data_IF_709975379503
#
_entry.id   IF_709975379503
#
_cell.length_a   1.000
_cell.length_b   1.000
_cell.length_c   1.000
_cell.angle_alpha   90.00
_cell.angle_beta   90.00
_cell.angle_gamma   90.00
#
_symmetry.space_group_name_H-M   'P 1'
#
loop_
_entity.id
_entity.type
_entity.pdbx_description
1 polymer ?
#
# COMPACT_ATOMS: atom_id res chain seq x y z
N UNK A 1 21.83 6.43 -5.96
CA UNK A 1 22.41 5.62 -6.51
C UNK A 1 22.01 5.51 -8.18
N UNK A 2 20.37 5.45 -8.12
CA UNK A 2 19.71 5.29 -9.55
C UNK A 2 19.92 6.46 -10.62
N UNK A 3 20.18 7.72 -9.85
CA UNK A 3 20.66 8.42 -11.06
C UNK A 3 21.46 8.76 -11.27
N UNK A 4 22.77 7.66 -10.86
CA UNK A 4 24.47 8.29 -11.12
C UNK A 4 24.41 7.44 -11.91
N UNK A 5 23.41 6.17 -12.72
CA UNK A 5 23.99 5.29 -13.70
C UNK A 5 23.23 6.10 -14.80
N UNK A 6 22.55 7.13 -14.75
CA UNK A 6 22.00 7.53 -16.19
C UNK A 6 22.37 8.74 -16.69
N UNK A 7 23.03 8.00 -18.11
CA UNK A 7 24.03 8.67 -19.17
C UNK A 7 22.94 9.66 -19.92
N UNK A 8 23.42 10.49 -20.82
CA UNK A 8 23.21 11.91 -21.71
C UNK A 8 21.76 11.21 -22.32
N UNK A 9 21.52 10.91 -22.60
CA UNK A 9 20.27 10.24 -23.44
C UNK A 9 19.36 9.42 -22.66
N UNK A 10 19.48 8.88 -21.62
CA UNK A 10 18.51 8.36 -20.34
C UNK A 10 17.47 9.19 -19.69
N UNK A 11 16.29 8.69 -19.69
CA UNK A 11 15.69 9.17 -18.93
C UNK A 11 15.08 8.30 -17.45
N UNK A 12 15.12 9.11 -16.42
CA UNK A 12 15.51 8.53 -15.17
C UNK A 12 13.86 8.99 -14.32
N UNK A 13 13.08 7.40 -14.39
CA UNK A 13 11.75 7.30 -13.88
C UNK A 13 12.06 6.83 -12.63
N UNK A 14 11.67 7.95 -11.30
CA UNK A 14 11.15 7.65 -10.15
C UNK A 14 10.45 6.66 -9.91
N UNK A 15 10.39 5.49 -9.31
CA UNK A 15 9.93 4.44 -8.92
C UNK A 15 8.39 4.81 -8.25
N UNK A 16 8.07 5.83 -7.58
CA UNK A 16 7.13 6.48 -7.04
C UNK A 16 6.65 7.44 -6.71
N UNK A 17 7.72 8.22 -6.75
CA UNK A 17 7.71 9.99 -7.03
C UNK A 17 8.11 10.60 -8.18
N UNK A 18 6.86 10.25 -9.27
CA UNK A 18 6.60 10.64 -10.74
C UNK A 18 5.68 11.02 -10.81
N UNK A 19 5.12 11.91 -11.59
CA UNK A 19 3.78 12.10 -12.21
C UNK A 19 3.61 11.20 -12.55
N UNK A 20 4.30 11.18 -13.52
CA UNK A 20 3.85 9.95 -14.92
C UNK A 20 3.87 8.39 -13.96
N UNK A 21 4.26 8.26 -13.24
CA UNK A 21 3.89 6.92 -12.09
C UNK A 21 2.39 7.02 -12.01
N UNK A 22 2.09 8.33 -11.02
CA UNK A 22 0.92 8.48 -10.68
C UNK A 22 -0.25 8.40 -11.28
N UNK A 23 -0.14 9.01 -12.41
CA UNK A 23 -1.11 8.73 -13.96
C UNK A 23 -1.58 7.23 -13.96
N UNK A 24 -0.15 6.74 -14.61
CA UNK A 24 -0.45 5.45 -14.94
C UNK A 24 -1.01 4.16 -13.61
N UNK A 25 -1.17 4.87 -12.32
CA UNK A 25 -1.86 4.03 -11.42
C UNK A 25 -3.23 4.72 -11.23
N UNK A 26 -3.81 6.10 -11.84
CA UNK A 26 -5.10 6.45 -11.46
C UNK A 26 -5.88 5.60 -12.86
N UNK A 27 -5.36 4.48 -13.57
CA UNK A 27 -5.87 3.96 -14.47
C UNK A 27 -6.70 3.15 -14.00
N UNK A 28 -6.38 2.29 -12.87
CA UNK A 28 -7.02 1.35 -11.96
C UNK A 28 -8.70 2.32 -11.47
N UNK A 29 -8.28 3.08 -11.14
CA UNK A 29 -9.88 3.52 -10.72
C UNK A 29 -10.75 4.18 -11.46
N UNK A 30 -10.09 4.56 -13.03
CA UNK A 30 -10.58 4.70 -14.15
C UNK A 30 -11.50 3.62 -15.03
N UNK A 31 -10.60 2.00 -14.35
CA UNK A 31 -11.13 1.09 -14.69
C UNK A 31 -12.23 0.68 -14.16
N UNK A 32 -11.80 0.56 -12.79
CA UNK A 32 -13.22 0.48 -11.79
C UNK A 32 -14.19 1.38 -11.89
N UNK A 33 -14.40 2.80 -11.98
CA UNK A 33 -15.20 3.54 -12.47
C UNK A 33 -16.50 3.17 -13.40
N UNK A 34 -16.03 2.51 -14.44
CA UNK A 34 -16.71 1.96 -15.77
C UNK A 34 -18.07 1.10 -15.42
N UNK A 35 -17.74 -0.04 -13.94
CA UNK A 35 -18.84 -0.72 -13.74
C UNK A 35 -20.09 0.48 -13.22
N UNK A 36 -19.88 1.70 -13.04
CA UNK A 36 -20.78 2.14 -12.08
C UNK A 36 -20.90 2.69 -10.50
N UNK A 37 -19.50 1.72 -10.10
CA UNK A 37 -19.93 1.55 -8.39
C UNK A 37 -19.38 2.67 -7.76
N UNK A 38 -19.54 3.26 -7.18
CA UNK A 38 -18.70 4.24 -6.59
C UNK A 38 -18.44 3.62 -4.68
N UNK A 39 -17.11 3.59 -4.19
CA UNK A 39 -17.04 2.70 -3.14
C UNK A 39 -16.92 3.71 -2.40
N UNK A 40 -17.36 3.58 -0.97
CA UNK A 40 -17.36 3.87 0.31
C UNK A 40 -15.88 4.49 0.63
N UNK A 41 -15.00 3.48 0.78
CA UNK A 41 -13.63 3.36 0.78
C UNK A 41 -12.67 2.86 -0.16
N UNK A 42 -11.64 3.21 -0.26
CA UNK A 42 -10.54 2.56 -0.69
C UNK A 42 -9.41 1.81 -0.10
N UNK A 43 -9.13 0.42 -0.02
CA UNK A 43 -8.43 0.39 1.15
C UNK A 43 -6.93 -0.14 0.27
N UNK A 44 -5.64 0.21 0.17
CA UNK A 44 -4.30 0.16 -0.56
C UNK A 44 -3.07 0.30 0.74
N UNK A 45 -2.10 -0.70 0.06
CA UNK A 45 -0.79 -0.52 1.02
C UNK A 45 -0.09 0.28 0.06
N UNK A 46 0.51 1.15 1.44
CA UNK A 46 1.39 2.22 1.16
C UNK A 46 3.15 2.02 1.67
N UNK A 47 3.82 2.00 0.03
CA UNK A 47 5.30 1.85 0.31
C UNK A 47 5.49 3.52 0.25
N UNK A 48 6.55 3.64 -0.98
CA UNK A 48 6.42 5.30 -1.41
C UNK A 48 5.86 6.15 -1.56
N UNK A 49 4.59 5.64 -2.16
CA UNK A 49 3.35 6.63 -2.03
C UNK A 49 2.88 6.92 -3.21
N UNK A 50 3.15 6.03 -4.51
CA UNK A 50 2.95 6.46 -5.38
C UNK A 50 1.52 5.78 -6.06
N UNK A 51 1.38 4.55 -5.44
CA UNK A 51 0.35 4.01 -5.64
C UNK A 51 -1.15 5.15 -4.70
N UNK A 52 -0.63 5.31 -3.93
CA UNK A 52 -1.47 6.09 -3.28
C UNK A 52 -1.51 7.14 -4.07
N UNK A 53 -1.35 8.30 -4.64
CA UNK A 53 -1.42 9.45 -5.32
C UNK A 53 -1.85 8.90 -6.68
N UNK A 54 -1.42 7.99 -7.39
CA UNK A 54 -2.34 7.36 -8.37
C UNK A 54 -3.83 7.10 -7.80
N UNK A 55 -3.90 6.72 -6.88
CA UNK A 55 -5.37 6.08 -6.56
C UNK A 55 -6.36 7.63 -5.88
N UNK A 56 -5.58 8.59 -5.65
CA UNK A 56 -6.39 9.64 -5.12
C UNK A 56 -6.10 10.76 -6.61
N UNK A 57 -5.89 10.56 -7.41
CA UNK A 57 -5.61 11.09 -8.79
C UNK A 57 -6.75 10.60 -9.72
N UNK A 58 -7.27 9.17 -9.60
CA UNK A 58 -8.18 8.33 -10.13
C UNK A 58 -9.49 8.88 -9.86
N UNK A 59 -9.66 8.97 -8.53
CA UNK A 59 -10.84 9.30 -7.32
C UNK A 59 -11.49 10.92 -8.24
N UNK A 60 -10.20 11.97 -8.09
CA UNK A 60 -10.42 12.88 -8.67
C UNK A 60 -11.42 13.47 -9.71
N UNK A 61 -10.05 12.21 -11.06
CA UNK A 61 -10.89 12.66 -12.04
C UNK A 61 -12.40 11.82 -12.13
N UNK A 62 -12.57 10.98 -11.02
CA UNK A 62 -14.40 10.07 -11.53
C UNK A 62 -14.80 10.62 -10.89
N UNK A 63 -14.81 11.77 -9.95
CA UNK A 63 -16.05 12.88 -9.38
C UNK A 63 -15.75 11.71 -7.98
N UNK A 64 -15.18 11.03 -7.50
CA UNK A 64 -15.24 10.07 -6.28
C UNK A 64 -14.62 10.62 -4.59
N UNK A 65 -15.25 12.31 -4.63
CA UNK A 65 -14.84 12.88 -3.55
C UNK A 65 -15.48 12.44 -2.69
N UNK A 66 -16.41 11.80 -2.20
CA UNK A 66 -16.61 11.40 -0.55
C UNK A 66 -15.80 10.11 -0.21
N UNK A 67 -15.20 9.48 -1.27
CA UNK A 67 -14.95 7.97 -0.66
C UNK A 67 -13.75 8.20 -0.16
N UNK A 68 -13.55 7.55 1.19
CA UNK A 68 -12.21 7.65 1.99
C UNK A 68 -11.11 6.62 1.40
N UNK A 69 -10.32 7.24 2.07
CA UNK A 69 -8.99 6.23 1.95
C UNK A 69 -8.41 5.53 2.91
N UNK A 70 -7.84 4.18 2.88
CA UNK A 70 -7.58 3.48 4.43
C UNK A 70 -6.14 2.96 3.68
N UNK A 71 -5.23 3.53 4.11
CA UNK A 71 -3.85 3.86 3.78
C UNK A 71 -2.87 2.63 4.85
N UNK A 72 -2.52 1.20 4.53
CA UNK A 72 -2.17 0.91 5.13
C UNK A 72 -0.30 -0.20 4.86
N UNK A 73 0.19 0.20 6.04
CA UNK A 73 1.20 0.22 5.72
C UNK A 73 1.73 -1.34 7.09
N UNK A 74 2.95 -1.47 7.06
CA UNK A 74 3.71 -2.64 7.95
C UNK A 74 4.22 -1.92 9.16
N UNK A 75 4.31 -2.68 10.28
CA UNK A 75 5.29 -2.34 11.34
C UNK A 75 6.51 -2.93 10.45
N UNK A 76 7.68 -1.33 11.31
CA UNK A 76 8.91 -1.65 10.42
C UNK A 76 9.39 -1.12 9.12
N UNK A 77 7.89 -0.86 8.62
CA UNK A 77 7.57 0.23 6.98
C UNK A 77 6.99 1.12 6.91
N UNK A 78 6.65 1.81 7.94
CA UNK A 78 5.46 2.67 8.16
C UNK A 78 5.96 4.10 8.00
N UNK A 79 6.60 4.64 6.69
CA UNK A 79 7.01 5.72 6.80
C UNK A 79 6.21 6.76 6.72
N UNK A 80 4.73 6.54 5.68
CA UNK A 80 3.75 7.42 5.66
C UNK A 80 3.04 7.37 6.77
N UNK A 81 2.60 6.45 7.88
CA UNK A 81 1.88 7.06 9.25
C UNK A 81 2.72 8.00 9.83
N UNK A 82 4.51 7.92 9.92
CA UNK A 82 5.44 8.49 10.60
C UNK A 82 5.26 10.16 10.44
N UNK A 83 4.97 9.84 8.67
CA UNK A 83 4.54 11.66 8.32
C UNK A 83 4.14 12.45 8.63
N UNK A 84 2.79 11.16 8.62
CA UNK A 84 1.47 12.19 9.05
C UNK A 84 1.50 12.16 10.31
N UNK A 85 1.82 11.60 11.49
CA UNK A 85 2.31 11.98 12.57
C UNK A 85 2.97 12.77 12.78
N UNK A 86 4.20 13.29 12.23
CA UNK A 86 4.79 14.41 12.52
C UNK A 86 4.63 15.52 11.62
N UNK A 87 3.40 15.66 10.84
CA UNK A 87 2.87 16.57 10.17
C UNK A 87 3.99 17.26 8.97
N UNK A 88 5.20 16.32 8.65
CA UNK A 88 5.97 16.88 7.42
C UNK A 88 6.71 15.43 7.31
N UNK A 89 7.34 15.32 5.90
CA UNK A 89 8.11 14.37 5.74
C UNK A 89 9.13 13.96 6.58
N UNK A 90 8.98 12.38 6.74
CA UNK A 90 9.96 11.39 7.80
C UNK A 90 10.82 10.22 7.07
N UNK A 91 11.64 10.06 7.74
CA UNK A 91 13.12 9.36 6.97
C UNK A 91 13.61 8.16 8.21
N UNK A 92 12.32 6.82 7.73
CA UNK A 92 13.32 5.91 9.03
C UNK A 92 14.08 5.10 8.78
N UNK A 93 15.03 5.05 10.21
CA UNK A 93 16.31 4.55 10.14
C UNK A 93 16.68 3.26 9.55
N UNK A 94 15.60 2.59 9.41
CA UNK A 94 15.69 1.21 8.64
C UNK A 94 14.19 0.64 8.18
N UNK A 95 14.40 -0.57 7.22
CA UNK A 95 13.05 -1.49 7.32
C UNK A 95 13.54 -2.81 7.65
N UNK A 96 12.36 -2.74 8.38
CA UNK A 96 12.27 -4.40 9.04
C UNK A 96 11.45 -5.56 8.45
N UNK A 97 10.57 -4.80 7.97
CA UNK A 97 9.39 -5.68 7.52
C UNK A 97 9.45 -6.47 6.18
N UNK A 98 9.13 -7.58 6.72
CA UNK A 98 8.40 -8.90 5.26
C UNK A 98 8.23 -8.29 4.17
N UNK A 99 7.23 -7.13 4.57
CA UNK A 99 6.53 -6.47 2.94
C UNK A 99 7.64 -5.76 2.54
N UNK A 100 8.86 -6.21 1.80
CA UNK A 100 10.21 -5.90 0.83
C UNK A 100 9.59 -4.29 -0.18
N UNK A 101 8.33 -4.72 -0.68
CA UNK A 101 7.78 -3.97 -1.37
C UNK A 101 7.15 -2.47 -0.98
N UNK A 102 6.93 -2.47 0.60
CA UNK A 102 6.54 -1.60 0.89
C UNK A 102 7.62 -0.43 1.06
N UNK A 103 9.07 -0.93 1.74
CA UNK A 103 10.21 -0.85 1.86
C UNK A 103 10.73 0.60 1.46
N UNK A 104 9.77 2.00 1.43
CA UNK A 104 10.32 2.58 1.28
C UNK A 104 10.91 3.85 2.92
N UNK A 105 12.25 4.04 2.96
CA UNK A 105 12.47 4.41 4.24
C UNK A 105 11.61 6.44 4.18
N UNK A 106 11.12 6.90 3.20
CA UNK A 106 10.47 7.78 3.12
C UNK A 106 9.84 7.74 1.67
N UNK A 107 8.01 8.28 2.20
CA UNK A 107 6.94 8.62 1.40
C UNK A 107 7.56 9.74 0.66
N UNK A 108 6.58 9.66 -0.69
CA UNK A 108 6.76 11.40 -1.23
C UNK A 108 5.89 12.05 -0.68
N UNK A 109 6.91 13.35 -1.01
CA UNK A 109 6.05 14.78 -0.49
C UNK A 109 4.13 14.65 -0.90
N UNK A 110 4.01 14.33 -2.27
CA UNK A 110 3.09 14.24 -2.71
C UNK A 110 1.69 13.71 -1.92
N UNK A 111 2.38 11.83 -1.61
CA UNK A 111 1.23 11.29 -0.43
C UNK A 111 0.99 12.01 0.75
N UNK A 112 1.94 13.23 1.41
CA UNK A 112 1.19 13.78 2.85
C UNK A 112 -0.03 15.07 1.95
N UNK A 113 0.16 15.32 0.42
CA UNK A 113 -0.76 16.15 0.06
C UNK A 113 -1.79 15.50 -0.05
N UNK A 114 -2.27 14.39 -0.32
CA UNK A 114 -2.97 13.60 -0.36
C UNK A 114 -3.94 13.57 0.61
N UNK A 115 -2.91 13.26 1.99
CA UNK A 115 -3.73 13.37 3.24
C UNK A 115 -4.33 14.57 3.51
N UNK A 116 -3.41 15.40 3.38
CA UNK A 116 -4.18 16.70 4.04
C UNK A 116 -5.35 17.00 2.90
N UNK A 117 -5.77 16.35 1.37
CA UNK A 117 -6.88 17.05 1.01
C UNK A 117 -7.44 16.02 0.48
N UNK A 118 -7.27 14.72 0.90
CA UNK A 118 -8.48 13.64 1.29
C UNK A 118 -9.09 13.19 2.36
N UNK A 119 -9.88 12.63 2.63
CA UNK A 119 -10.00 11.50 4.01
C UNK A 119 -9.34 10.08 3.87
N UNK A 120 -8.38 10.56 4.70
CA UNK A 120 -6.94 9.27 4.78
C UNK A 120 -7.26 8.86 6.20
N UNK A 121 -7.44 7.42 6.36
CA UNK A 121 -7.02 6.73 7.69
C UNK A 121 -5.69 6.07 7.61
N UNK A 122 -4.47 6.13 8.00
CA UNK A 122 -3.51 5.23 7.74
C UNK A 122 -3.58 4.55 9.16
N UNK A 123 -3.23 3.20 8.83
CA UNK A 123 -3.23 2.14 9.71
C UNK A 123 -2.06 1.28 9.17
N UNK A 124 -1.22 0.79 10.35
CA UNK A 124 -0.36 0.46 10.77
C UNK A 124 -0.98 -1.35 11.15
N UNK A 125 -0.18 -2.38 10.36
CA UNK A 125 -0.62 -3.79 10.85
C UNK A 125 1.05 -4.42 10.79
N UNK A 126 0.95 -5.76 11.84
CA UNK A 126 1.97 -6.34 11.99
C UNK A 126 1.96 -7.41 10.63
N UNK A 127 3.41 -7.60 10.61
CA UNK A 127 3.90 -8.58 9.59
C UNK A 127 3.50 -9.96 9.44
N UNK A 128 3.29 -9.91 10.72
CA UNK A 128 1.89 -11.48 10.87
C UNK A 128 0.79 -11.53 9.95
N UNK A 129 -0.11 -10.33 10.62
CA UNK A 129 -1.21 -9.96 9.91
C UNK A 129 -1.00 -9.95 8.31
N UNK A 130 -0.24 -9.44 8.31
CA UNK A 130 0.25 -9.18 6.62
C UNK A 130 0.51 -10.36 5.62
N UNK A 131 1.10 -11.53 6.54
CA UNK A 131 1.34 -12.48 5.83
C UNK A 131 -0.29 -14.02 6.04
N UNK A 132 -1.06 -13.44 7.05
CA UNK A 132 -2.42 -14.38 7.07
C UNK A 132 -3.24 -13.75 6.08
N UNK A 133 -2.93 -12.38 5.86
CA UNK A 133 -3.88 -11.72 4.88
C UNK A 133 -3.26 -12.56 3.43
N UNK A 134 -1.83 -12.76 2.87
CA UNK A 134 -1.91 -13.62 2.00
C UNK A 134 -2.31 -14.96 1.77
N UNK A 135 -2.13 -15.40 3.10
CA UNK A 135 -2.52 -17.19 3.27
C UNK A 135 -4.09 -17.29 2.77
N UNK A 136 -4.89 -16.69 3.81
CA UNK A 136 -6.25 -16.58 3.22
C UNK A 136 -6.37 -15.70 1.83
N UNK A 137 -6.07 -15.23 1.32
CA UNK A 137 -6.21 -14.17 -0.19
C UNK A 137 -5.95 -16.03 -1.09
N UNK A 138 -4.89 -16.66 -0.81
CA UNK A 138 -3.98 -17.62 -1.88
C UNK A 138 -5.40 -18.93 -1.69
N UNK A 139 -5.98 -18.81 -0.54
CA UNK A 139 -6.99 -19.95 -0.02
C UNK A 139 -8.12 -20.14 -0.99
N UNK A 140 -9.29 -18.43 -0.59
CA UNK A 140 -9.72 -18.16 -1.06
C UNK A 140 -9.97 -18.38 -2.69
N UNK A 141 -9.57 -17.69 -3.39
CA UNK A 141 -8.69 -17.25 -4.75
C UNK A 141 -7.94 -17.76 -5.86
N UNK A 142 -7.36 -18.46 -4.64
CA UNK A 142 -6.22 -19.39 -5.29
C UNK A 142 -5.11 -18.65 -6.49
N UNK A 143 -4.85 -17.27 -5.55
CA UNK A 143 -3.97 -16.90 -6.82
C UNK A 143 -3.02 -16.16 -5.12
N UNK A 144 -1.75 -16.06 -5.57
CA UNK A 144 -0.07 -16.33 -4.98
C UNK A 144 -0.17 -14.70 -5.09
N UNK A 145 -0.15 -13.99 -3.81
CA UNK A 145 -0.24 -12.07 -3.08
C UNK A 145 1.47 -12.12 -2.46
N UNK A 146 2.23 -11.43 -2.39
CA UNK A 146 2.88 -10.69 -1.51
C UNK A 146 2.37 -9.95 -0.20
N UNK A 147 3.54 -9.99 0.94
CA UNK A 147 2.87 -9.14 1.98
C UNK A 147 2.84 -7.90 1.77
N UNK A 148 3.26 -7.36 0.80
CA UNK A 148 2.67 -5.99 0.93
C UNK A 148 1.43 -5.83 0.02
N UNK A 149 0.77 -6.97 -0.40
CA UNK A 149 -0.76 -7.15 -0.55
C UNK A 149 -1.85 -7.88 0.72
N UNK A 150 -0.67 -8.67 1.56
CA UNK A 150 -1.66 -9.10 2.42
C UNK A 150 -1.63 -8.05 3.41
N UNK A 151 -1.06 -6.79 3.53
CA UNK A 151 -1.22 -5.35 4.33
C UNK A 151 -2.39 -4.93 4.19
N UNK A 152 -2.77 -4.86 2.91
CA UNK A 152 -4.31 -3.74 2.77
C UNK A 152 -5.13 -5.31 3.10
N UNK A 153 -4.94 -6.52 2.14
CA UNK A 153 -6.08 -7.72 2.57
C UNK A 153 -6.45 -7.69 4.55
N UNK A 154 -5.39 -8.11 5.21
CA UNK A 154 -5.39 -8.44 6.58
C UNK A 154 -6.93 -7.17 6.98
N UNK A 155 -6.61 -6.09 6.68
CA UNK A 155 -7.53 -5.18 7.02
C UNK A 155 -8.91 -5.35 7.02
N UNK A 156 -9.36 -6.15 5.80
CA UNK A 156 -10.62 -6.61 5.22
C UNK A 156 -10.63 -7.60 6.39
N UNK A 157 -9.87 -8.91 6.06
CA UNK A 157 -10.08 -10.47 6.02
C UNK A 157 -10.39 -10.09 8.20
N UNK A 158 -9.50 -9.07 8.94
CA UNK A 158 -10.07 -8.80 10.51
C UNK A 158 -10.73 -7.97 10.70
N UNK A 159 -11.96 -7.32 10.02
CA UNK A 159 -12.88 -6.51 9.71
C UNK A 159 -11.81 -5.34 10.85
N UNK A 160 -11.31 -4.91 10.56
CA UNK A 160 -10.61 -3.95 11.16
C UNK A 160 -11.30 -2.67 11.45
N UNK A 161 -11.29 -1.75 12.55
CA UNK A 161 -12.33 -0.61 13.23
C UNK A 161 -12.17 0.31 12.00
N UNK A 162 -11.12 0.93 11.32
CA UNK A 162 -10.96 1.37 10.30
C UNK A 162 -11.68 1.05 8.93
N UNK A 163 -12.72 -0.19 9.17
CA UNK A 163 -13.93 -0.09 8.11
C UNK A 163 -14.93 0.06 8.58
N UNK A 164 -15.23 -0.09 9.72
CA UNK A 164 -16.59 -0.12 10.48
C UNK A 164 -17.75 0.92 9.94
N UNK A 165 -17.20 2.15 9.58
CA UNK A 165 -17.78 3.11 9.02
C UNK A 165 -18.62 2.56 7.24
N UNK A 166 -18.01 2.04 6.68
CA UNK A 166 -18.06 1.49 5.46
C UNK A 166 -19.18 0.55 5.02
N UNK A 167 -19.79 0.16 3.67
CA UNK A 167 -20.78 -0.31 3.85
C UNK A 167 -19.95 -1.43 2.10
N UNK A 168 -19.41 -0.51 1.51
CA UNK A 168 -18.87 -0.61 0.24
C UNK A 168 -17.01 -0.60 0.36
N UNK A 169 -16.10 -1.45 0.03
CA UNK A 169 -14.76 -0.91 0.15
C UNK A 169 -14.35 -1.72 -1.79
N UNK A 170 -13.61 -0.78 -2.19
CA UNK A 170 -12.86 -1.20 -2.97
C UNK A 170 -11.34 -1.60 -2.80
N UNK A 171 -10.68 -2.96 -2.79
CA UNK A 171 -9.19 -3.62 -2.17
C UNK A 171 -8.30 -3.12 -3.48
N UNK A 172 -7.43 -2.95 -3.19
CA UNK A 172 -6.15 -2.68 -4.40
C UNK A 172 -5.66 -4.42 -3.81
N UNK A 173 -5.56 -4.62 -4.97
CA UNK A 173 -4.59 -5.75 -4.74
C UNK A 173 -3.42 -6.55 -5.91
N UNK A 174 -2.10 -6.14 -5.71
CA UNK A 174 -1.49 -5.37 -6.56
C UNK A 174 -0.62 -6.61 -7.28
N UNK A 175 -0.18 -7.95 -7.08
CA UNK A 175 0.00 -9.20 -7.16
C UNK A 175 1.09 -9.70 -6.16
N UNK A 176 1.84 -10.87 -6.59
CA UNK A 176 2.69 -11.45 -5.94
C UNK A 176 4.37 -11.79 -6.72
N UNK A 177 4.56 -10.94 -7.20
CA UNK A 177 5.95 -11.39 -7.82
C UNK A 177 7.07 -11.82 -6.82
N UNK A 178 7.51 -11.19 -5.87
CA UNK A 178 8.26 -11.07 -4.99
C UNK A 178 8.12 -12.46 -4.08
N UNK A 179 6.67 -12.90 -3.77
CA UNK A 179 6.72 -14.45 -3.11
C UNK A 179 6.05 -15.79 -3.64
N UNK A 180 7.28 -16.51 -3.38
CA UNK A 180 6.79 -17.81 -3.32
C UNK A 180 6.06 -18.75 -2.24
N UNK A 181 5.50 -19.56 -2.60
CA UNK A 181 5.20 -20.84 -1.42
C UNK A 181 6.38 -21.35 -0.15
N UNK A 182 7.53 -21.16 -0.88
CA UNK A 182 8.37 -21.53 0.08
C UNK A 182 8.69 -20.63 0.95
N UNK A 183 8.70 -19.17 -0.02
CA UNK A 183 9.46 -17.45 1.03
C UNK A 183 8.30 -17.73 2.06
N UNK A 184 7.03 -17.59 2.16
CA UNK A 184 6.19 -17.79 3.18
C UNK A 184 5.97 -18.71 3.82
N UNK A 185 6.37 -19.93 3.64
CA UNK A 185 6.88 -20.85 4.51
C UNK A 185 7.80 -20.28 6.09
N UNK A 186 8.70 -19.56 4.97
CA UNK A 186 10.03 -19.06 5.60
C UNK A 186 9.53 -18.13 6.65
N UNK A 187 9.08 -17.34 6.25
CA UNK A 187 8.17 -16.26 6.97
C UNK A 187 7.26 -16.23 8.18
N UNK A 188 6.88 -17.96 8.02
CA UNK A 188 5.65 -17.94 8.98
C UNK A 188 6.71 -18.29 10.03
N UNK A 189 7.69 -19.52 9.66
CA UNK A 189 8.36 -19.80 10.95
C UNK A 189 9.34 -18.57 11.33
N UNK A 190 9.83 -17.71 10.64
CA UNK A 190 10.36 -16.74 11.47
C UNK A 190 9.75 -15.65 12.40
N UNK A 191 8.73 -15.74 11.92
CA UNK A 191 7.54 -14.30 12.73
C UNK A 191 7.11 -15.60 13.84
N UNK A 192 6.82 -16.59 13.84
CA UNK A 192 6.67 -17.68 15.33
C UNK A 192 7.72 -17.59 16.36
N UNK A 193 9.00 -17.27 15.86
CA UNK A 193 10.06 -17.38 16.39
C UNK A 193 10.46 -16.31 17.02
N UNK A 194 10.02 -15.24 16.66
CA UNK A 194 10.30 -13.79 17.38
C UNK A 194 9.22 -13.54 18.34
N UNK A 195 8.11 -14.34 18.20
CA UNK A 195 6.87 -14.37 19.42
C UNK A 195 7.32 -14.89 21.09
N UNK A 196 8.20 -16.52 20.48
CA UNK A 196 8.93 -16.88 21.14
C UNK A 196 9.84 -16.04 22.00
N UNK A 197 10.30 -15.48 21.71
CA UNK A 197 11.92 -14.69 22.53
C UNK A 197 11.87 -13.77 23.23
#
# INVERSE_FOLDING_TARGET
>A
MATSLVGSDDAYLHPFDDPLVWQGHASLIDECAKSGLVPEAVVLSVGGGGLLCGVAEGMRRNGWTSTHIVAVETDGAASFNAAIAAGQPMTLDQITSIATSLGAKRVCDQALRVAADHAVTSVVISDRAALDGCERFLGDHRILVEPSCGAALSVVYESAPALDAFKTVLVVVCGGATATLEQMRAWSVQLQSAVDA
#
